data_IF_534018658657
#
_entry.id   IF_534018658657
#
_cell.length_a   1.000
_cell.length_b   1.000
_cell.length_c   1.000
_cell.angle_alpha   90.00
_cell.angle_beta   90.00
_cell.angle_gamma   90.00
#
_symmetry.space_group_name_H-M   'P 1'
#
loop_
_entity.id
_entity.type
_entity.pdbx_description
1 polymer ?
#
# COMPACT_ATOMS: atom_id res chain seq x y z
N UNK A 1 -16.24 -14.61 -20.10
CA UNK A 1 -15.00 -14.26 -20.70
C UNK A 1 -13.90 -13.05 -19.81
N UNK A 2 -14.19 -12.11 -20.35
CA UNK A 2 -14.19 -11.01 -19.83
C UNK A 2 -13.89 -10.26 -18.76
N UNK A 3 -15.14 -10.61 -18.10
CA UNK A 3 -15.16 -10.09 -16.66
C UNK A 3 -14.46 -10.92 -15.35
N UNK A 4 -14.61 -12.40 -15.95
CA UNK A 4 -13.41 -13.33 -14.58
C UNK A 4 -12.10 -12.83 -15.47
N UNK A 5 -11.65 -12.70 -16.38
CA UNK A 5 -9.99 -12.08 -16.86
C UNK A 5 -9.98 -10.49 -16.02
N UNK A 6 -10.54 -10.00 -15.56
CA UNK A 6 -10.66 -8.58 -15.12
C UNK A 6 -10.54 -8.99 -13.89
N UNK A 7 -11.43 -9.44 -13.18
CA UNK A 7 -11.31 -9.63 -12.10
C UNK A 7 -9.73 -10.11 -11.28
N UNK A 8 -9.69 -11.08 -12.20
CA UNK A 8 -7.68 -12.03 -12.03
C UNK A 8 -6.71 -10.44 -11.30
N UNK A 9 -7.14 -9.93 -12.86
CA UNK A 9 -5.81 -8.70 -12.86
C UNK A 9 -5.96 -8.26 -11.63
N UNK A 10 -7.50 -7.61 -10.95
CA UNK A 10 -7.46 -6.62 -9.90
C UNK A 10 -7.03 -7.48 -8.87
N UNK A 11 -7.30 -8.81 -8.42
CA UNK A 11 -6.71 -9.38 -7.11
C UNK A 11 -5.15 -9.50 -7.54
N UNK A 12 -4.48 -9.71 -8.65
CA UNK A 12 -2.94 -10.06 -8.81
C UNK A 12 -2.36 -8.14 -8.36
N UNK A 13 -3.43 -7.32 -9.15
CA UNK A 13 -2.43 -5.88 -8.89
C UNK A 13 -2.78 -5.60 -7.29
N UNK A 14 -4.00 -6.18 -6.25
CA UNK A 14 -3.98 -5.54 -5.10
C UNK A 14 -3.41 -6.33 -3.99
N UNK A 15 -3.22 -7.86 -4.83
CA UNK A 15 -2.42 -8.82 -4.17
C UNK A 15 -0.80 -8.49 -3.88
N UNK A 16 -0.33 -7.96 -4.69
CA UNK A 16 1.01 -8.07 -5.11
C UNK A 16 1.55 -6.49 -3.94
N UNK A 17 0.69 -5.52 -4.05
CA UNK A 17 0.88 -4.79 -2.74
C UNK A 17 0.70 -5.06 -1.49
N UNK A 18 -0.59 -5.99 -1.45
CA UNK A 18 -0.77 -6.54 0.06
C UNK A 18 0.29 -7.36 0.47
N UNK A 19 1.07 -8.30 -0.58
CA UNK A 19 2.47 -9.18 -0.33
C UNK A 19 3.14 -8.27 0.26
N UNK A 20 4.39 -7.01 -0.42
CA UNK A 20 4.91 -6.19 0.28
C UNK A 20 4.61 -5.67 1.21
N UNK A 21 3.63 -5.47 1.34
CA UNK A 21 2.93 -4.47 2.85
C UNK A 21 3.64 -5.56 3.59
N UNK A 22 2.71 -6.72 3.53
CA UNK A 22 2.82 -7.72 4.52
C UNK A 22 4.26 -8.03 5.15
N UNK A 23 5.19 -8.46 4.08
CA UNK A 23 5.97 -8.92 3.81
C UNK A 23 7.03 -8.07 4.82
N UNK A 24 7.39 -6.57 4.34
CA UNK A 24 7.78 -5.60 4.78
C UNK A 24 7.60 -5.13 6.46
N UNK A 25 6.22 -5.46 6.47
CA UNK A 25 5.86 -5.49 7.63
C UNK A 25 6.09 -6.28 9.02
N UNK A 26 6.07 -7.42 8.56
CA UNK A 26 6.30 -8.44 9.34
C UNK A 26 7.84 -8.63 9.46
N UNK A 27 8.61 -8.01 8.96
CA UNK A 27 10.04 -7.70 8.90
C UNK A 27 10.63 -7.17 9.82
N UNK A 28 9.83 -5.54 9.78
CA UNK A 28 10.01 -4.88 10.94
C UNK A 28 9.19 -5.38 12.58
N UNK A 29 8.75 -5.96 12.22
CA UNK A 29 8.26 -6.70 13.81
C UNK A 29 9.33 -7.33 13.95
N UNK A 30 9.37 -8.28 12.76
CA UNK A 30 10.75 -9.76 13.80
C UNK A 30 11.84 -9.15 14.00
N UNK A 31 12.56 -8.34 13.24
CA UNK A 31 13.48 -7.73 12.94
C UNK A 31 14.05 -6.43 12.68
N UNK A 32 13.37 -5.67 14.13
CA UNK A 32 13.26 -4.41 14.48
C UNK A 32 15.18 -3.26 13.58
N UNK A 33 16.28 -4.41 14.61
CA UNK A 33 17.46 -3.54 14.48
C UNK A 33 17.84 -3.71 12.94
N UNK A 34 17.50 -4.73 12.19
CA UNK A 34 18.34 -4.43 11.19
C UNK A 34 17.76 -3.31 9.66
N UNK A 35 16.58 -2.77 10.38
CA UNK A 35 15.58 -1.72 9.78
C UNK A 35 15.88 -0.69 10.58
N UNK A 36 16.19 -0.18 11.70
CA UNK A 36 16.29 0.99 12.43
C UNK A 36 17.56 2.10 11.78
N UNK A 37 18.82 1.67 11.38
CA UNK A 37 19.90 2.09 10.19
C UNK A 37 19.41 2.86 9.64
N UNK A 38 18.23 2.01 8.69
CA UNK A 38 17.89 3.01 7.57
C UNK A 38 16.80 4.08 7.74
N UNK A 39 16.24 4.11 9.24
CA UNK A 39 15.38 5.80 9.39
C UNK A 39 16.81 6.63 10.23
N UNK A 40 17.97 6.19 10.69
CA UNK A 40 18.84 6.93 11.19
C UNK A 40 18.57 7.11 12.77
N UNK A 41 18.03 6.00 13.34
CA UNK A 41 17.27 5.59 14.72
C UNK A 41 18.73 4.47 14.78
N UNK A 42 18.73 4.30 16.00
CA UNK A 42 19.34 3.45 17.11
C UNK A 42 18.68 3.13 18.60
N UNK A 43 19.57 1.65 19.03
CA UNK A 43 19.27 1.28 19.94
C UNK A 43 17.71 1.06 20.49
N UNK A 44 17.75 0.52 21.65
CA UNK A 44 15.94 0.21 22.22
C UNK A 44 14.80 0.79 21.49
N UNK A 45 15.34 2.64 21.58
CA UNK A 45 13.90 3.52 21.09
C UNK A 45 14.18 3.23 19.47
N UNK A 46 14.76 3.19 18.98
CA UNK A 46 14.84 3.18 17.03
C UNK A 46 14.25 1.18 17.33
N UNK A 47 14.45 0.53 17.59
CA UNK A 47 14.04 -0.92 17.11
C UNK A 47 12.34 -0.54 17.97
N UNK A 48 11.91 -0.02 18.69
CA UNK A 48 10.51 0.23 19.15
C UNK A 48 10.19 0.84 18.12
N UNK A 49 10.30 2.18 17.44
CA UNK A 49 9.85 2.76 16.37
C UNK A 49 9.33 2.05 15.57
N UNK A 50 10.28 0.73 14.77
CA UNK A 50 10.21 0.62 13.43
C UNK A 50 9.24 -0.99 13.41
N UNK A 51 9.49 -1.42 14.60
CA UNK A 51 8.40 -2.32 15.05
C UNK A 51 7.04 -1.78 15.32
N UNK A 52 6.78 -1.10 15.97
CA UNK A 52 5.79 0.10 15.59
C UNK A 52 5.58 0.39 14.51
N UNK A 53 5.87 0.95 13.63
CA UNK A 53 5.61 1.01 12.35
C UNK A 53 4.92 -0.39 11.31
N UNK A 54 5.74 -1.41 11.80
CA UNK A 54 5.31 -2.85 11.40
C UNK A 54 4.42 -3.11 11.18
N UNK A 55 3.74 -2.98 12.93
CA UNK A 55 2.42 -3.34 13.69
C UNK A 55 1.08 -2.11 12.89
N UNK A 56 1.60 -0.94 12.87
CA UNK A 56 0.80 -0.22 11.99
C UNK A 56 0.62 -0.28 10.47
N UNK A 57 1.49 -1.24 9.72
CA UNK A 57 1.70 -1.57 8.79
C UNK A 57 0.60 -2.64 8.72
N UNK A 58 0.71 -3.85 9.39
CA UNK A 58 -0.04 -4.94 9.65
C UNK A 58 -1.89 -4.35 9.64
N UNK A 59 -2.12 -3.18 10.17
CA UNK A 59 -3.44 -2.76 11.12
C UNK A 59 -3.92 -2.45 9.27
N UNK A 60 -3.31 -1.39 8.65
CA UNK A 60 -3.77 -0.94 7.06
C UNK A 60 -3.88 -1.97 6.43
N UNK A 61 -3.24 -2.87 6.01
CA UNK A 61 -3.68 -3.91 5.45
C UNK A 61 -4.39 -4.87 5.72
N UNK A 62 -4.77 -4.64 6.98
CA UNK A 62 -6.14 -5.65 7.44
C UNK A 62 -7.91 -5.55 6.27
N UNK A 63 -7.71 -4.01 5.65
CA UNK A 63 -8.30 -3.96 4.77
C UNK A 63 -8.51 -4.73 3.36
N UNK A 64 -7.47 -5.34 3.36
CA UNK A 64 -6.79 -5.91 2.04
C UNK A 64 -7.41 -7.14 1.60
N UNK A 65 -7.48 -8.35 2.50
CA UNK A 65 -8.21 -9.38 2.25
C UNK A 65 -9.65 -9.75 1.26
N UNK A 66 -10.16 -8.90 2.11
CA UNK A 66 -11.60 -9.05 1.61
C UNK A 66 -12.01 -8.64 0.40
N UNK A 67 -11.23 -7.51 -0.09
CA UNK A 67 -10.99 -6.68 -1.38
C UNK A 67 -10.15 -7.83 -2.23
N UNK A 68 -9.54 -8.64 -1.63
CA UNK A 68 -8.75 -9.41 -2.88
C UNK A 68 -9.57 -10.56 -3.00
N UNK A 69 -10.67 -11.47 -2.05
CA UNK A 69 -11.12 -12.13 -2.12
C UNK A 69 -12.62 -11.94 -3.13
N UNK A 70 -13.36 -10.64 -3.68
CA UNK A 70 -14.25 -10.08 -3.84
C UNK A 70 -14.27 -8.93 -4.00
N UNK A 71 -13.64 -8.46 -5.13
CA UNK A 71 -13.03 -7.03 -5.51
C UNK A 71 -14.58 -6.28 -5.69
N UNK A 72 -15.07 -7.50 -6.60
CA UNK A 72 -16.52 -6.95 -7.34
C UNK A 72 -17.64 -6.49 -6.39
N UNK A 73 -17.53 -7.11 -5.09
CA UNK A 73 -18.58 -6.36 -4.16
C UNK A 73 -18.26 -5.32 -3.26
N UNK A 74 -17.06 -5.75 -2.90
CA UNK A 74 -15.79 -4.31 -1.86
C UNK A 74 -15.55 -3.32 -2.36
N UNK A 75 -16.27 -3.02 -3.57
CA UNK A 75 -15.93 -1.36 -4.10
C UNK A 75 -15.81 -0.18 -3.01
N UNK A 76 -16.14 -0.23 -1.77
CA UNK A 76 -16.21 0.33 -0.74
C UNK A 76 -14.52 0.65 -0.03
N UNK A 77 -14.93 -0.76 0.22
CA UNK A 77 -13.44 -1.10 1.25
C UNK A 77 -12.43 -0.75 0.11
N UNK A 78 -12.29 -1.03 -1.05
CA UNK A 78 -11.74 -0.37 -2.07
C UNK A 78 -10.82 0.68 -2.27
N UNK A 79 -11.94 1.60 -2.67
CA UNK A 79 -11.88 3.18 -2.29
C UNK A 79 -11.36 3.40 -1.16
N UNK A 80 -11.87 2.75 0.45
CA UNK A 80 -10.75 3.15 1.45
C UNK A 80 -9.09 3.19 1.34
N UNK A 81 -9.25 1.77 0.98
CA UNK A 81 -7.44 1.35 0.41
C UNK A 81 -6.92 2.40 -0.26
N UNK A 82 -7.69 2.91 -1.36
CA UNK A 82 -6.79 3.97 -2.27
C UNK A 82 -6.70 5.48 -1.94
N UNK A 83 -7.99 5.57 -0.77
CA UNK A 83 -7.93 6.75 0.24
C UNK A 83 -6.56 6.63 1.19
N UNK A 84 -6.72 5.77 1.82
CA UNK A 84 -5.08 4.93 2.62
C UNK A 84 -3.71 5.68 2.21
N UNK A 85 -3.81 4.70 0.71
CA UNK A 85 -2.66 4.90 -0.47
C UNK A 85 -2.14 6.08 -0.71
N UNK A 86 -3.22 6.94 -0.82
CA UNK A 86 -3.19 8.47 -1.38
C UNK A 86 -2.71 9.46 -0.31
N UNK A 87 -3.07 9.24 1.49
CA UNK A 87 -2.75 9.54 2.11
C UNK A 87 -1.29 9.48 2.46
N UNK A 88 -1.08 8.10 2.70
CA UNK A 88 0.47 8.02 2.78
C UNK A 88 1.41 7.95 1.77
N UNK A 89 1.20 8.41 0.36
CA UNK A 89 2.15 8.70 -0.28
C UNK A 89 2.20 10.02 -0.21
N UNK A 90 0.91 11.09 0.08
CA UNK A 90 1.42 12.20 0.21
C UNK A 90 1.74 12.83 1.62
N UNK A 91 2.19 11.73 2.91
CA UNK A 91 2.72 12.43 3.59
C UNK A 91 4.03 11.87 3.88
N UNK A 92 4.62 10.88 3.06
CA UNK A 92 5.69 10.65 2.80
C UNK A 92 6.56 11.28 2.06
N UNK A 93 5.49 12.17 0.86
CA UNK A 93 6.36 12.78 0.09
C UNK A 93 6.41 14.74 0.90
N UNK A 94 5.48 14.94 1.74
CA UNK A 94 5.57 15.41 1.91
C UNK A 94 7.10 15.86 3.25
N UNK A 95 7.08 14.28 4.08
CA UNK A 95 7.99 14.38 5.34
C UNK A 95 9.70 14.58 4.60
N UNK A 96 9.51 13.92 3.17
CA UNK A 96 10.95 13.65 2.35
C UNK A 96 11.42 15.33 1.68
N UNK A 97 10.34 15.93 1.41
CA UNK A 97 10.92 17.48 0.83
C UNK A 97 11.03 18.23 2.15
N UNK A 98 10.59 17.66 2.76
CA UNK A 98 10.88 18.56 4.45
C UNK A 98 12.22 18.06 4.65
N UNK A 99 12.68 17.27 4.73
CA UNK A 99 14.11 16.55 5.06
C UNK A 99 15.29 17.53 4.93
N UNK A 100 16.07 17.92 5.92
CA UNK A 100 17.09 18.63 5.85
C UNK A 100 18.71 18.21 5.13
N UNK A 101 19.38 18.72 4.81
CA UNK A 101 20.40 18.11 4.24
C UNK A 101 21.37 17.84 5.27
N UNK A 102 21.74 16.45 4.88
CA UNK A 102 22.64 15.84 5.76
C UNK A 102 22.18 13.99 6.31
N UNK A 103 20.75 13.88 6.00
CA UNK A 103 20.32 12.88 5.91
C UNK A 103 20.14 11.87 5.12
N UNK A 104 21.36 11.75 4.18
CA UNK A 104 21.39 10.73 2.72
C UNK A 104 20.36 9.10 2.85
N UNK A 105 20.81 8.30 4.04
CA UNK A 105 20.27 7.12 4.57
C UNK A 105 18.42 7.56 4.68
N UNK A 106 17.76 8.37 5.56
CA UNK A 106 16.38 8.70 5.48
C UNK A 106 16.16 9.12 3.79
N UNK A 107 16.49 10.01 3.34
CA UNK A 107 16.01 10.74 1.41
C UNK A 107 15.91 9.18 0.88
N UNK A 108 17.45 8.28 0.98
CA UNK A 108 17.05 6.82 -0.14
C UNK A 108 15.73 5.81 0.20
N UNK A 109 15.54 6.12 2.30
CA UNK A 109 14.25 5.05 2.31
C UNK A 109 13.31 6.22 1.82
N UNK A 110 12.56 7.40 1.81
CA UNK A 110 11.92 7.57 1.88
C UNK A 110 11.62 7.79 0.54
N UNK A 111 12.57 8.06 -0.01
CA UNK A 111 12.29 7.86 -1.74
C UNK A 111 11.87 6.23 -2.46
N UNK A 112 12.04 5.27 -1.64
CA UNK A 112 11.91 3.95 -1.62
C UNK A 112 10.54 3.58 -1.38
N UNK A 113 9.91 4.42 -0.14
CA UNK A 113 8.58 4.24 0.40
C UNK A 113 7.68 5.25 -0.59
N UNK A 114 7.80 6.23 -1.19
CA UNK A 114 7.54 7.27 -2.27
C UNK A 114 6.98 6.29 -3.51
N UNK A 115 8.05 5.96 -3.84
CA UNK A 115 8.46 5.15 -5.31
C UNK A 115 7.04 3.87 -5.26
N UNK A 116 7.25 2.81 -4.68
CA UNK A 116 6.45 1.62 -4.25
C UNK A 116 5.16 2.34 -3.83
N UNK A 117 4.66 2.88 -2.95
CA UNK A 117 3.73 3.33 -2.39
C UNK A 117 2.63 4.02 -3.21
N UNK A 118 3.80 4.67 -4.36
CA UNK A 118 2.87 5.81 -5.57
C UNK A 118 2.45 4.92 -6.94
N UNK A 119 3.92 3.74 -6.86
CA UNK A 119 3.37 2.51 -8.10
C UNK A 119 1.85 1.98 -7.39
N UNK A 120 1.77 1.60 -6.47
CA UNK A 120 0.71 0.65 -5.42
C UNK A 120 -0.71 1.71 -5.90
N UNK A 121 0.03 2.96 -5.62
CA UNK A 121 -1.52 3.60 -5.81
C UNK A 121 -1.55 4.10 -7.23
N UNK A 122 -0.93 4.08 -8.28
CA UNK A 122 -1.51 3.77 -9.58
C UNK A 122 -1.74 2.90 -10.07
N UNK A 123 -1.43 1.37 -9.71
CA UNK A 123 -1.84 0.56 -10.22
C UNK A 123 -3.50 0.27 -9.64
N UNK A 124 -3.32 0.02 -8.52
CA UNK A 124 -4.69 0.01 -7.62
C UNK A 124 -5.64 0.86 -8.07
N UNK A 125 -5.71 1.75 -8.57
CA UNK A 125 -6.27 3.12 -9.24
C UNK A 125 -7.21 2.79 -10.63
N UNK A 126 -6.35 2.58 -11.15
CA UNK A 126 -6.29 1.95 -12.90
C UNK A 126 -7.10 0.54 -12.47
N UNK A 127 -7.36 -0.27 -11.14
CA UNK A 127 -7.91 -1.62 -11.22
C UNK A 127 -8.50 -1.25 -10.82
N UNK A 128 -8.98 -0.08 -9.72
CA UNK A 128 -10.20 -0.27 -9.29
C UNK A 128 -11.30 0.82 -10.54
N UNK A 129 -10.93 1.91 -11.05
CA UNK A 129 -11.65 2.56 -12.81
C UNK A 129 -11.67 2.10 -13.15
N UNK A 130 -11.26 0.25 -13.83
CA UNK A 130 -11.63 -0.60 -15.04
C UNK A 130 -12.97 -1.10 -14.03
N UNK A 131 -12.37 -1.47 -13.06
CA UNK A 131 -13.74 -2.54 -12.10
C UNK A 131 -15.05 -1.81 -12.20
N UNK A 132 -15.24 -0.55 -11.84
CA UNK A 132 -16.11 0.55 -11.57
C UNK A 132 -16.88 0.83 -12.99
N UNK A 133 -15.97 0.71 -14.17
CA UNK A 133 -16.23 1.09 -15.42
C UNK A 133 -17.11 -0.08 -15.88
N UNK A 134 -16.46 -1.59 -15.97
CA UNK A 134 -17.19 -2.94 -16.20
C UNK A 134 -18.43 -3.27 -15.30
N UNK A 135 -18.84 -2.64 -14.21
CA UNK A 135 -20.02 -2.72 -13.70
C UNK A 135 -20.73 -2.09 -14.14
N UNK A 136 -20.61 -0.91 -15.01
CA UNK A 136 -21.46 -0.10 -15.57
C UNK A 136 -22.28 -0.55 -17.01
N UNK A 137 -21.19 -1.18 -17.22
CA UNK A 137 -21.85 -1.69 -18.90
C UNK A 137 -22.52 -2.96 -18.63
N UNK A 138 -22.47 -3.76 -17.43
CA UNK A 138 -23.15 -4.90 -17.44
C UNK A 138 -24.24 -4.79 -16.92
N UNK A 139 -25.08 -3.23 -16.34
CA UNK A 139 -26.25 -3.18 -16.34
C UNK A 139 -26.78 -2.66 -16.86
N UNK A 140 -26.31 -1.85 -17.94
CA UNK A 140 -27.30 -0.99 -19.06
C UNK A 140 -27.28 -2.30 -20.40
N UNK A 141 -26.99 -3.48 -19.98
CA UNK A 141 -27.32 -4.43 -21.25
C UNK A 141 -28.15 -5.38 -20.62
N UNK A 142 -28.89 -5.32 -19.45
CA UNK A 142 -29.88 -5.85 -19.00
C UNK A 142 -31.46 -4.92 -18.96
N UNK A 143 -31.31 -3.90 -19.15
CA UNK A 143 -32.55 -2.61 -18.93
C UNK A 143 -32.61 -2.79 -20.56
#
# INVERSE_FOLDING_TARGET
MKQTVLLWVVRLVVGTVFFFNVTCALAFIARPGDYAPSFEVSGLPGEILVRGMGILFLMWNATYPPVLVRPDRQRTLFAVILAQQVIGVVGETAMWVALPPGHPTLWATGLRFILFDGAGLVGMGLAFWVLVRGGISSVLQTG
#
